data_IF_227499039296
#
_entry.id   IF_227499039296
#
_cell.length_a   1.000
_cell.length_b   1.000
_cell.length_c   1.000
_cell.angle_alpha   90.00
_cell.angle_beta   90.00
_cell.angle_gamma   90.00
#
_symmetry.space_group_name_H-M   'P 1'
#
loop_
_entity.id
_entity.type
_entity.pdbx_description
1 polymer ?
#
# COMPACT_ATOMS: atom_id res chain seq x y z
N UNK A 1 4.55 -10.04 9.41
CA UNK A 1 5.30 -8.81 9.21
C UNK A 1 4.91 -7.53 8.33
N UNK A 2 5.41 -6.58 8.23
CA UNK A 2 5.34 -5.59 7.40
C UNK A 2 6.77 -4.98 7.26
N UNK A 3 6.92 -4.42 6.00
CA UNK A 3 8.34 -3.79 6.31
C UNK A 3 8.56 -2.25 6.60
N UNK A 4 7.14 -1.51 6.37
CA UNK A 4 6.82 -0.58 7.16
C UNK A 4 5.39 -0.47 7.90
N UNK A 5 5.03 0.22 8.92
CA UNK A 5 3.66 0.97 8.72
C UNK A 5 3.33 1.48 8.02
N UNK A 6 3.84 2.33 7.41
CA UNK A 6 3.09 3.58 6.97
C UNK A 6 2.63 2.64 5.05
N UNK A 7 2.02 3.62 4.90
CA UNK A 7 0.76 2.92 3.22
C UNK A 7 2.14 2.46 2.27
N UNK A 8 2.50 3.45 1.44
CA UNK A 8 3.55 3.97 0.52
C UNK A 8 4.56 2.96 0.55
N UNK A 9 5.53 2.81 1.87
CA UNK A 9 6.71 2.44 2.04
C UNK A 9 6.41 0.64 1.82
N UNK A 10 5.23 0.53 2.79
CA UNK A 10 4.66 -1.18 2.98
C UNK A 10 4.11 -1.73 1.68
N UNK A 11 3.43 -1.02 0.88
CA UNK A 11 3.08 -1.24 -0.56
C UNK A 11 4.13 -1.10 -1.53
N UNK A 12 4.98 -0.74 -1.54
CA UNK A 12 6.27 -0.44 -2.38
C UNK A 12 7.24 -1.23 -1.96
N UNK A 13 7.17 -1.43 -0.84
CA UNK A 13 7.94 -3.08 -0.42
C UNK A 13 7.59 -4.38 -1.27
N UNK A 14 6.51 -4.45 -1.19
CA UNK A 14 5.32 -5.20 -1.83
C UNK A 14 5.64 -5.56 -3.11
N UNK A 15 5.89 -4.79 -4.31
CA UNK A 15 5.61 -4.33 -5.47
C UNK A 15 7.21 -4.55 -5.92
N UNK A 16 8.32 -4.15 -5.25
CA UNK A 16 9.85 -4.01 -5.79
C UNK A 16 10.22 -5.08 -5.13
N UNK A 17 10.01 -5.75 -3.81
CA UNK A 17 10.72 -6.82 -3.29
C UNK A 17 11.59 -6.21 -2.49
N UNK A 18 11.64 -4.90 -1.99
CA UNK A 18 13.30 -4.31 -1.66
C UNK A 18 12.58 -3.48 -0.62
N UNK A 19 13.04 -3.30 0.79
CA UNK A 19 12.67 -2.52 1.75
C UNK A 19 12.61 -0.91 1.59
N UNK A 20 12.18 -0.23 2.31
CA UNK A 20 12.33 0.97 2.47
C UNK A 20 13.59 2.26 2.34
N UNK A 21 14.57 1.77 3.05
CA UNK A 21 15.68 2.21 2.73
C UNK A 21 16.27 2.00 0.95
N UNK A 22 16.26 0.74 0.15
CA UNK A 22 16.70 0.49 -1.04
C UNK A 22 15.62 1.03 -2.03
N UNK A 23 14.46 1.00 -2.71
CA UNK A 23 13.53 1.95 -2.94
C UNK A 23 13.23 3.50 -2.81
N UNK A 24 13.32 3.89 -1.66
CA UNK A 24 13.50 5.66 -0.68
C UNK A 24 11.92 6.06 -1.02
N UNK A 25 10.97 5.12 -1.01
CA UNK A 25 9.36 5.36 -0.44
C UNK A 25 9.56 5.61 1.36
N UNK A 26 8.96 6.64 1.74
CA UNK A 26 9.98 6.98 2.97
C UNK A 26 8.36 7.69 3.71
N UNK A 27 7.55 7.93 3.28
CA UNK A 27 6.03 8.18 3.74
C UNK A 27 5.12 7.90 2.54
N UNK A 28 3.96 8.60 2.97
CA UNK A 28 2.41 8.64 1.90
C UNK A 28 2.45 10.10 1.37
N UNK A 29 3.09 10.54 0.77
CA UNK A 29 3.61 12.27 0.46
C UNK A 29 4.15 11.70 -0.85
N UNK A 30 3.81 12.76 -2.23
CA UNK A 30 4.99 13.07 -3.57
C UNK A 30 6.69 12.99 -2.82
N UNK A 31 6.51 13.78 -1.88
CA UNK A 31 7.72 14.34 -1.49
C UNK A 31 8.89 13.29 -0.83
N UNK A 32 8.14 12.19 -0.36
CA UNK A 32 7.85 11.25 0.21
C UNK A 32 8.52 9.93 -0.88
N UNK A 33 8.32 10.22 -2.08
CA UNK A 33 8.41 9.26 -3.36
C UNK A 33 7.33 8.20 -3.55
N UNK A 34 6.39 8.44 -2.83
CA UNK A 34 4.89 7.99 -3.04
C UNK A 34 3.93 8.31 -3.96
N UNK A 35 4.58 7.51 -5.44
CA UNK A 35 3.53 7.56 -6.62
C UNK A 35 4.16 8.64 -7.37
N UNK A 36 5.10 9.29 -6.75
CA UNK A 36 5.69 10.85 -7.27
C UNK A 36 6.23 9.90 -9.01
N UNK A 37 6.73 10.93 -10.00
CA UNK A 37 7.82 10.71 -11.00
C UNK A 37 8.97 10.53 -11.09
N UNK A 38 9.52 10.26 -10.03
CA UNK A 38 10.97 9.44 -9.59
C UNK A 38 10.49 8.04 -9.14
N UNK A 39 9.10 7.75 -8.84
CA UNK A 39 8.89 6.35 -8.30
C UNK A 39 8.57 5.92 -9.80
N UNK A 40 7.46 6.56 -10.77
CA UNK A 40 7.03 5.84 -11.99
C UNK A 40 8.33 5.49 -12.66
N UNK A 41 9.27 6.22 -12.72
CA UNK A 41 10.72 6.05 -13.87
C UNK A 41 11.89 5.21 -13.06
N UNK A 42 11.80 5.25 -12.18
CA UNK A 42 12.93 4.36 -11.43
C UNK A 42 11.96 3.00 -10.65
N UNK A 43 11.59 2.53 -10.10
CA UNK A 43 10.95 1.50 -9.54
C UNK A 43 9.79 0.28 -10.49
N UNK A 44 8.83 1.36 -10.78
CA UNK A 44 7.37 1.02 -11.92
C UNK A 44 8.26 -0.29 -12.97
N UNK A 45 8.84 0.13 -13.56
CA UNK A 45 9.05 -0.38 -14.72
C UNK A 45 10.03 -1.99 -13.88
N UNK A 46 10.77 -1.63 -12.77
CA UNK A 46 11.17 -3.45 -12.59
C UNK A 46 10.44 -3.67 -11.38
N UNK A 47 9.05 -3.59 -10.85
CA UNK A 47 8.13 -3.89 -10.25
C UNK A 47 8.02 -5.33 -10.58
N UNK A 48 7.49 -5.95 -9.47
CA UNK A 48 7.25 -7.60 -9.73
C UNK A 48 6.08 -7.80 -11.47
N UNK A 49 4.89 -6.79 -10.87
CA UNK A 49 4.13 -6.93 -12.27
C UNK A 49 4.64 -7.01 -13.41
N UNK A 50 5.43 -5.40 -13.71
CA UNK A 50 6.11 -5.44 -14.98
C UNK A 50 7.30 -6.67 -15.58
N UNK A 51 8.06 -7.16 -14.48
CA UNK A 51 8.52 -8.20 -14.68
C UNK A 51 7.76 -9.54 -15.20
N UNK A 52 6.76 -9.85 -14.33
CA UNK A 52 5.81 -11.15 -14.62
C UNK A 52 5.25 -10.84 -16.36
N UNK A 53 4.94 -9.42 -16.75
CA UNK A 53 4.38 -9.54 -17.57
C UNK A 53 5.15 -9.65 -18.67
N UNK A 54 6.28 -9.10 -18.29
CA UNK A 54 7.76 -8.89 -19.39
C UNK A 54 8.03 -10.98 -20.20
N UNK A 55 7.80 -11.87 -19.06
CA UNK A 55 7.84 -12.92 -19.32
C UNK A 55 6.44 -13.80 -19.43
N UNK A 56 5.29 -12.89 -19.87
CA UNK A 56 4.50 -13.84 -21.14
C UNK A 56 3.30 -13.76 -19.92
N UNK A 57 3.40 -13.58 -18.08
CA UNK A 57 1.88 -14.10 -17.31
C UNK A 57 0.81 -12.60 -17.59
N UNK A 58 -0.33 -13.15 -17.95
CA UNK A 58 -1.39 -12.00 -17.37
C UNK A 58 -1.33 -11.42 -16.15
N UNK A 59 -1.46 -10.20 -16.02
CA UNK A 59 -1.39 -9.41 -15.20
C UNK A 59 -2.76 -8.81 -14.11
N UNK A 60 -3.71 -8.68 -13.39
CA UNK A 60 -4.45 -8.23 -12.93
C UNK A 60 -4.32 -7.15 -11.71
N UNK A 61 -4.21 -5.89 -11.50
CA UNK A 61 -5.15 -4.92 -10.37
C UNK A 61 -5.92 -4.47 -10.26
N UNK A 62 -6.49 -4.30 -9.00
CA UNK A 62 -8.08 -3.51 -8.60
C UNK A 62 -7.81 -3.33 -7.49
N UNK A 63 -8.10 -2.30 -7.09
CA UNK A 63 -8.37 -1.27 -5.78
C UNK A 63 -6.89 -0.12 -5.64
N UNK A 64 -6.63 -0.12 -4.07
CA UNK A 64 -5.50 1.18 -4.29
C UNK A 64 -4.67 0.31 -4.03
N UNK A 65 -3.62 1.56 -5.36
CA UNK A 65 -2.45 1.83 -5.43
C UNK A 65 -1.04 1.95 -4.63
N UNK A 66 -0.36 3.25 -4.71
CA UNK A 66 0.23 3.98 -3.59
C UNK A 66 -0.93 5.01 -3.65
N UNK A 67 -0.27 5.81 -2.18
CA UNK A 67 -1.54 7.23 -2.19
C UNK A 67 -0.57 8.15 -2.97
N UNK A 68 -1.66 9.17 -3.06
CA UNK A 68 -1.74 10.23 -4.40
C UNK A 68 -1.73 9.56 -5.89
N UNK A 69 -2.01 8.30 -5.74
CA UNK A 69 -1.87 7.64 -7.18
C UNK A 69 -3.27 8.81 -7.72
N UNK A 70 -3.24 8.92 -9.26
CA UNK A 70 -3.93 9.91 -9.81
C UNK A 70 -4.15 11.22 -9.34
N UNK A 71 -2.88 11.97 -8.71
CA UNK A 71 -2.73 12.97 -8.06
C UNK A 71 -2.12 13.76 -9.53
N UNK A 72 -2.52 14.86 -9.90
CA UNK A 72 -1.88 15.73 -11.41
C UNK A 72 -0.31 15.72 -11.13
N UNK A 73 0.03 16.07 -10.31
CA UNK A 73 1.56 15.67 -9.69
C UNK A 73 2.03 14.33 -10.03
N UNK A 74 1.15 13.56 -10.00
CA UNK A 74 1.98 12.17 -10.18
C UNK A 74 1.22 11.67 -11.72
N UNK A 75 0.88 12.69 -12.19
CA UNK A 75 0.27 12.30 -13.57
C UNK A 75 -0.89 11.71 -13.97
N UNK A 76 -1.69 12.05 -12.80
CA UNK A 76 -3.13 11.97 -13.18
C UNK A 76 -3.21 10.37 -13.12
N UNK A 77 -4.73 10.57 -12.97
CA UNK A 77 -5.74 8.62 -13.77
C UNK A 77 -4.98 8.10 -14.94
N UNK A 78 -4.74 9.12 -15.56
CA UNK A 78 -4.47 8.52 -16.90
C UNK A 78 -3.17 7.54 -17.15
N UNK A 79 -1.98 7.86 -16.29
CA UNK A 79 -0.57 7.12 -15.85
C UNK A 79 -1.21 5.93 -15.30
N UNK A 80 -0.86 4.93 -16.03
CA UNK A 80 -1.48 3.18 -15.57
C UNK A 80 0.05 2.65 -15.70
N UNK A 81 0.41 2.16 -14.68
CA UNK A 81 1.81 1.62 -13.92
C UNK A 81 1.91 0.75 -15.51
N UNK A 82 3.35 0.69 -15.84
CA UNK A 82 3.62 -0.38 -16.31
C UNK A 82 3.52 -1.86 -15.96
N UNK A 83 3.16 -2.63 -16.40
CA UNK A 83 2.93 -4.42 -16.15
C UNK A 83 1.79 -5.21 -15.66
N UNK A 84 0.47 -4.21 -15.67
CA UNK A 84 -1.35 -4.62 -15.95
C UNK A 84 -1.63 -4.91 -17.36
N UNK A 85 -2.24 -6.09 -17.48
CA UNK A 85 -2.57 -6.42 -18.66
C UNK A 85 -4.47 -5.40 -18.07
N UNK A 86 -4.54 -5.63 -17.27
CA UNK A 86 -5.59 -5.10 -16.51
C UNK A 86 -5.43 -4.19 -15.33
N UNK A 87 -6.21 -2.79 -15.42
CA UNK A 87 -5.91 -1.92 -14.66
C UNK A 87 -7.06 -1.21 -13.81
N UNK A 88 -7.83 -1.40 -12.52
CA UNK A 88 -8.53 -1.02 -12.03
C UNK A 88 -8.15 -0.50 -11.22
N UNK A 89 -7.38 0.67 -10.33
CA UNK A 89 -7.04 1.83 -9.96
C UNK A 89 -7.35 2.75 -9.36
N UNK A 90 -8.09 2.97 -8.30
CA UNK A 90 -8.65 3.85 -7.25
C UNK A 90 -7.40 5.04 -6.75
N UNK A 91 -8.03 6.49 -7.19
CA UNK A 91 -7.38 7.46 -7.11
C UNK A 91 -7.91 8.41 -5.79
N UNK A 92 -8.65 7.72 -5.30
CA UNK A 92 -8.60 8.34 -3.99
C UNK A 92 -9.09 6.89 -2.43
N UNK A 93 -8.48 7.56 -1.69
CA UNK A 93 -9.01 6.57 -0.17
C UNK A 93 -11.04 6.65 -0.59
N UNK A 94 -11.40 5.28 -0.97
CA UNK A 94 -12.53 5.15 -0.24
C UNK A 94 -12.73 4.84 1.02
N UNK A 95 -12.00 5.31 1.84
CA UNK A 95 -12.46 5.74 3.16
C UNK A 95 -13.82 6.21 3.09
N UNK A 96 -14.82 5.19 3.70
CA UNK A 96 -16.31 4.95 3.73
C UNK A 96 -16.33 6.15 4.76
N UNK A 97 -16.53 7.20 4.53
CA UNK A 97 -16.71 8.39 5.38
C UNK A 97 -17.79 7.99 6.55
N UNK A 98 -18.93 7.15 6.25
CA UNK A 98 -19.65 6.65 6.95
C UNK A 98 -20.13 5.76 6.04
N UNK A 99 -19.55 4.16 6.80
CA UNK A 99 -20.26 3.01 6.37
C UNK A 99 -21.56 2.94 6.37
N UNK A 100 -22.09 2.67 5.54
CA UNK A 100 -23.94 2.57 5.43
C UNK A 100 -24.50 2.05 6.13
N UNK A 101 -24.17 0.80 6.47
CA UNK A 101 -24.15 0.61 8.04
C UNK A 101 -22.92 0.38 9.04
N UNK A 102 -22.92 1.33 9.85
CA UNK A 102 -21.97 1.72 11.02
C UNK A 102 -21.78 0.39 12.01
N UNK A 103 -20.89 -0.46 12.32
CA UNK A 103 -20.65 -1.32 12.91
C UNK A 103 -21.43 -1.11 14.33
N UNK A 104 -22.11 -1.88 14.98
CA UNK A 104 -22.60 -2.18 16.26
C UNK A 104 -21.56 -1.44 17.47
N UNK A 105 -21.99 -0.87 18.54
CA UNK A 105 -21.07 -0.40 20.05
C UNK A 105 -19.98 -1.89 20.50
N UNK A 106 -20.90 -2.79 20.01
CA UNK A 106 -20.10 -4.46 21.05
C UNK A 106 -19.43 -4.57 20.17
N UNK A 107 -19.22 -4.72 18.57
CA UNK A 107 -18.31 -5.09 17.69
C UNK A 107 -17.18 -4.01 17.79
N UNK A 108 -17.39 -2.99 18.23
CA UNK A 108 -16.47 -1.69 17.65
C UNK A 108 -15.73 -2.32 19.56
N UNK A 109 -16.10 -2.30 20.39
CA UNK A 109 -15.65 -2.76 21.66
C UNK A 109 -14.56 -4.54 21.54
N UNK A 110 -15.15 -4.93 21.16
CA UNK A 110 -14.68 -6.23 21.13
C UNK A 110 -13.70 -6.32 20.09
N UNK A 111 -13.94 -5.45 18.85
CA UNK A 111 -12.24 -4.62 17.94
C UNK A 111 -11.35 -4.83 18.71
N UNK A 112 -11.64 -3.74 19.96
CA UNK A 112 -10.49 -2.62 20.58
C UNK A 112 -10.09 -3.61 21.68
N UNK A 113 -11.04 -4.50 22.17
CA UNK A 113 -10.21 -5.59 23.38
C UNK A 113 -9.21 -6.50 22.66
N UNK A 114 -9.54 -7.30 21.24
CA UNK A 114 -8.96 -7.99 20.48
C UNK A 114 -7.77 -7.14 20.43
N UNK A 115 -7.35 -6.44 19.80
CA UNK A 115 -6.16 -5.36 19.83
C UNK A 115 -5.37 -5.25 20.50
N UNK A 116 -6.27 -4.66 21.72
CA UNK A 116 -5.49 -4.29 23.27
C UNK A 116 -5.01 -5.70 24.01
N UNK A 117 -5.59 -6.90 23.74
CA UNK A 117 -5.12 -8.03 24.21
C UNK A 117 -3.69 -8.68 23.76
N UNK A 118 -3.97 -8.27 22.14
CA UNK A 118 -3.02 -8.72 21.47
C UNK A 118 -1.63 -7.68 21.80
N UNK A 119 -1.60 -6.52 21.51
CA UNK A 119 -0.64 -5.53 22.63
C UNK A 119 0.45 -6.44 23.40
N UNK A 120 -0.86 -6.23 24.63
CA UNK A 120 -0.47 -6.89 25.71
C UNK A 120 0.13 -8.05 25.61
N UNK A 121 -0.07 -9.33 24.52
CA UNK A 121 0.49 -10.33 24.17
C UNK A 121 2.04 -9.91 24.04
N UNK A 122 2.20 -9.39 23.04
CA UNK A 122 3.75 -8.86 22.34
C UNK A 122 4.23 -8.46 23.44
N UNK A 123 4.04 -7.46 24.45
CA UNK A 123 4.75 -7.01 25.28
C UNK A 123 4.86 -8.23 26.19
N UNK A 124 4.84 -9.59 27.14
CA UNK A 124 4.92 -10.16 27.48
C UNK A 124 5.46 -11.37 27.19
N UNK A 125 6.04 -11.86 25.75
CA UNK A 125 7.09 -12.25 25.53
C UNK A 125 8.19 -11.77 25.39
N UNK A 126 8.03 -10.28 25.16
CA UNK A 126 9.31 -9.85 25.50
C UNK A 126 10.21 -9.67 27.04
N UNK A 127 9.40 -10.12 27.69
CA UNK A 127 9.71 -10.01 29.68
C UNK A 127 10.48 -11.82 29.64
N UNK A 128 9.87 -11.91 28.88
CA UNK A 128 10.58 -13.59 28.84
C UNK A 128 11.65 -14.50 28.48
N UNK A 129 12.66 -13.55 28.13
CA UNK A 129 14.06 -13.66 27.74
C UNK A 129 15.14 -13.12 28.45
#
# INVERSE_FOLDING_TARGET
YVASALCCPSRASILSGRYPHNHHVVNNTIEGNCSSKAWQKTQEPIAFPALLNSIGYQTFFAGKYLNQYGADDAGGIRHVPPGWNYWFGLDKHWLIKQAKTPMSNSSIQFLDDAYRKRQVGYLKTDLSL
#
